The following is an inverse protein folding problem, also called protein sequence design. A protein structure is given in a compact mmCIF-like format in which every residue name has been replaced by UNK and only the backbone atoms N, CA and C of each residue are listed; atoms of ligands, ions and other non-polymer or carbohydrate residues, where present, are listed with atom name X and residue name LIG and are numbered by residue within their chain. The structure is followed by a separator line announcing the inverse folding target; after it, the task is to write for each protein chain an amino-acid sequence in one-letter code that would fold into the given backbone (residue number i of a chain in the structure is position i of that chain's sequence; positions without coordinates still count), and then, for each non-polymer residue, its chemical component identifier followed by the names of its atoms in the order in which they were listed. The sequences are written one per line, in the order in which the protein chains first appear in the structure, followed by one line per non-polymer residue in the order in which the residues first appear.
data_IF_008066774739
#
_entry.id   IF_008066774739
#
_cell.length_a   1.000
_cell.length_b   1.000
_cell.length_c   1.000
_cell.angle_alpha   90.00
_cell.angle_beta   90.00
_cell.angle_gamma   90.00
#
_symmetry.space_group_name_H-M   'P 1'
#
loop_
_entity.id
_entity.type
_entity.pdbx_description
1 polymer ?
#
# COMPACT_ATOMS: atom_id res chain seq x y z
N UNK A 1 9.47 -18.91 14.19
CA UNK A 1 9.76 -17.33 14.60
C UNK A 1 8.37 -16.45 14.71
N UNK A 2 8.71 -15.77 15.84
CA UNK A 2 7.28 -15.29 16.41
C UNK A 2 6.59 -13.91 15.68
N UNK A 3 5.70 -14.41 14.81
CA UNK A 3 5.27 -13.80 14.23
C UNK A 3 4.36 -12.43 14.96
N UNK A 4 4.73 -11.47 15.23
CA UNK A 4 4.16 -10.35 15.92
C UNK A 4 3.10 -9.40 14.88
N UNK A 5 1.95 -9.95 15.30
CA UNK A 5 0.63 -9.20 13.93
C UNK A 5 0.96 -7.95 13.50
N UNK A 6 1.62 -7.46 12.66
CA UNK A 6 1.70 -6.12 12.22
C UNK A 6 0.42 -5.25 11.97
N UNK A 7 0.37 -4.43 12.68
CA UNK A 7 -0.92 -3.75 13.13
C UNK A 7 -1.35 -2.63 12.19
N UNK A 8 -3.09 -2.33 11.76
CA UNK A 8 -3.02 -1.38 10.90
C UNK A 8 -2.86 -0.02 11.59
N UNK A 9 -2.15 0.85 10.25
CA UNK A 9 -1.87 2.42 10.95
C UNK A 9 -2.64 3.61 10.94
N UNK A 10 -4.39 2.75 10.71
CA UNK A 10 -5.13 3.85 10.92
C UNK A 10 -5.18 4.30 12.60
N UNK A 11 -5.10 5.51 12.74
CA UNK A 11 -5.25 6.13 14.01
C UNK A 11 -6.20 5.41 15.21
N UNK A 12 -6.24 4.77 16.22
CA UNK A 12 -7.01 3.94 17.12
C UNK A 12 -7.69 2.46 16.76
N UNK A 13 -6.92 1.99 15.58
CA UNK A 13 -7.16 0.61 15.14
C UNK A 13 -5.79 -0.15 15.61
N UNK A 14 -6.78 -1.56 16.05
CA UNK A 14 -5.56 -2.28 16.32
C UNK A 14 -5.62 -3.68 15.59
N UNK A 15 -6.40 -3.56 14.84
CA UNK A 15 -6.73 -4.76 13.83
C UNK A 15 -5.20 -5.34 13.36
N UNK A 16 -5.00 -6.73 13.11
CA UNK A 16 -4.19 -7.09 12.06
C UNK A 16 -4.19 -6.27 10.84
N UNK A 17 -2.98 -5.21 9.95
CA UNK A 17 -2.99 -5.47 8.63
C UNK A 17 -2.73 -6.67 8.00
N UNK A 18 -3.88 -6.93 6.66
CA UNK A 18 -4.04 -7.94 5.97
C UNK A 18 -4.05 -7.44 4.52
N UNK A 19 -3.40 -5.70 4.87
CA UNK A 19 -3.08 -5.18 3.20
C UNK A 19 -2.02 -4.11 3.40
N UNK A 20 -1.53 -4.14 2.03
CA UNK A 20 -0.42 -3.14 1.95
C UNK A 20 -0.86 -2.55 1.25
N UNK A 21 -0.87 -0.71 1.43
CA UNK A 21 -0.91 0.51 0.19
C UNK A 21 0.06 1.04 0.02
N UNK A 22 0.84 0.64 -1.69
CA UNK A 22 1.97 1.51 -1.98
C UNK A 22 1.73 1.73 -3.49
N UNK A 23 3.30 2.22 -3.93
CA UNK A 23 3.38 2.51 -5.56
C UNK A 23 4.50 1.96 -5.88
N UNK A 24 4.31 1.54 -6.91
CA UNK A 24 5.44 1.21 -7.51
C UNK A 24 6.17 2.25 -7.99
N UNK A 25 7.61 2.26 -7.27
CA UNK A 25 8.89 3.67 -7.70
C UNK A 25 9.71 3.12 -8.66
N UNK A 26 10.06 3.92 -9.47
CA UNK A 26 11.72 3.56 -10.11
C UNK A 26 12.18 4.70 -10.78
N UNK A 27 13.55 5.06 -10.60
CA UNK A 27 14.50 5.45 -10.78
C UNK A 27 14.85 5.48 -12.57
N UNK A 28 14.73 4.50 -12.84
CA UNK A 28 15.34 3.91 -14.17
C UNK A 28 16.34 2.99 -13.83
N UNK A 29 16.89 2.87 -12.60
CA UNK A 29 17.73 1.70 -12.21
C UNK A 29 17.28 0.67 -11.06
N UNK A 30 16.53 1.20 -9.97
CA UNK A 30 15.95 0.35 -9.40
C UNK A 30 14.15 -0.34 -9.21
N UNK A 31 13.84 -0.66 -8.95
CA UNK A 31 12.62 -0.72 -8.81
C UNK A 31 12.16 -1.14 -7.25
N UNK A 32 11.28 -0.06 -6.63
CA UNK A 32 10.69 -0.50 -5.45
C UNK A 32 9.54 -0.46 -5.25
N UNK A 33 8.85 -1.27 -4.41
CA UNK A 33 7.40 -0.90 -3.57
C UNK A 33 7.42 0.51 -2.31
N UNK A 34 7.02 1.44 -2.62
CA UNK A 34 7.16 2.47 -1.71
C UNK A 34 5.93 2.65 -0.90
N UNK A 35 5.44 2.02 0.19
CA UNK A 35 4.76 1.72 1.43
C UNK A 35 4.17 3.10 1.43
N UNK A 36 3.08 3.16 1.50
CA UNK A 36 1.91 4.36 2.48
C UNK A 36 1.74 3.82 3.57
N UNK A 37 0.53 2.96 3.58
CA UNK A 37 0.53 2.72 5.04
C UNK A 37 0.28 1.02 5.47
N UNK A 38 -0.06 -0.10 5.98
CA UNK A 38 -0.13 -1.00 6.31
C UNK A 38 -1.91 -0.98 6.90
N UNK A 39 -3.14 -2.04 6.40
CA UNK A 39 -4.34 -1.60 7.15
C UNK A 39 -4.74 -3.01 7.10
N UNK A 40 -6.08 -3.03 7.18
CA UNK A 40 -6.78 -3.81 7.82
C UNK A 40 -7.96 -3.74 6.87
N UNK A 41 -9.13 -4.77 6.43
CA UNK A 41 -10.06 -4.45 5.35
C UNK A 41 -11.10 -3.01 5.61
N UNK A 42 -11.44 -2.50 6.99
CA UNK A 42 -12.86 -1.81 7.12
C UNK A 42 -11.76 -0.47 7.01
N UNK A 43 -10.34 -0.39 7.37
CA UNK A 43 -9.51 1.16 7.21
C UNK A 43 -9.19 1.08 5.76
N UNK A 44 -9.55 0.21 4.87
CA UNK A 44 -8.73 0.10 3.96
C UNK A 44 -9.15 1.48 3.04
N UNK A 45 -10.06 2.10 2.47
CA UNK A 45 -10.42 2.99 1.61
C UNK A 45 -10.28 4.42 2.61
N UNK A 46 -9.63 4.76 4.02
CA UNK A 46 -9.42 6.26 4.09
C UNK A 46 -7.98 6.46 3.70
N UNK A 47 -7.28 5.04 4.34
CA UNK A 47 -5.58 4.71 3.97
C UNK A 47 -4.99 4.89 2.79
N UNK A 48 -6.30 4.51 1.60
CA UNK A 48 -5.66 4.75 0.01
C UNK A 48 -6.19 5.77 -0.29
N UNK A 49 -7.08 6.67 -0.13
CA UNK A 49 -7.21 8.19 0.02
C UNK A 49 -6.00 8.79 0.59
N UNK A 50 -5.73 8.56 1.99
CA UNK A 50 -4.37 9.19 2.27
C UNK A 50 -3.26 9.14 1.37
N UNK A 51 -3.29 7.96 0.92
CA UNK A 51 -1.79 7.21 0.27
C UNK A 51 -1.84 8.27 -1.02
N UNK A 52 -3.01 8.36 -1.36
CA UNK A 52 -3.14 9.41 -3.53
C UNK A 52 -2.44 10.21 -2.76
N UNK A 53 -3.56 11.18 -1.59
CA UNK A 53 -2.82 12.68 -1.55
C UNK A 53 -1.44 12.50 -1.08
N UNK A 54 -0.76 11.51 -0.02
CA UNK A 54 0.45 11.65 0.03
C UNK A 54 1.95 11.51 -1.24
N UNK A 55 0.84 10.63 -2.55
CA UNK A 55 1.51 10.15 -3.82
C UNK A 55 1.51 11.64 -4.41
N UNK A 56 0.68 12.71 -4.66
CA UNK A 56 0.30 13.86 -5.08
C UNK A 56 1.25 14.75 -4.58
N UNK A 57 1.81 14.62 -3.53
CA UNK A 57 3.23 15.34 -2.91
C UNK A 57 4.13 15.44 -2.92
N UNK A 58 4.35 14.22 -3.72
CA UNK A 58 5.99 13.88 -3.92
C UNK A 58 6.14 14.59 -4.91
N UNK A 59 7.56 14.92 -4.97
CA UNK A 59 8.09 15.63 -6.14
C UNK A 59 8.75 14.50 -7.01
N UNK A 60 8.63 14.10 -8.30
CA UNK A 60 9.93 13.06 -8.53
C UNK A 60 11.12 14.01 -9.34
N UNK A 61 12.21 13.67 -9.18
CA UNK A 61 13.43 13.84 -10.30
C UNK A 61 13.46 13.35 -11.64
N UNK A 62 14.02 13.93 -12.44
CA UNK A 62 14.36 13.65 -13.93
C UNK A 62 14.73 12.14 -13.94
N UNK A 63 13.59 11.25 -14.98
CA UNK A 63 13.99 9.92 -15.04
C UNK A 63 13.20 9.16 -14.06
N UNK A 64 12.87 9.50 -12.78
CA UNK A 64 12.13 8.85 -12.26
C UNK A 64 10.51 8.49 -12.20
N UNK A 65 9.79 7.21 -12.15
CA UNK A 65 8.31 7.26 -12.30
C UNK A 65 7.94 6.65 -10.76
N UNK A 66 6.50 7.18 -10.65
CA UNK A 66 5.71 6.72 -9.79
C UNK A 66 4.27 6.72 -9.93
N UNK A 67 4.24 5.23 -9.44
CA UNK A 67 2.49 5.00 -10.16
C UNK A 67 1.60 5.20 -9.23
N UNK A 68 0.23 4.98 -9.10
CA UNK A 68 -0.66 5.73 -8.61
C UNK A 68 -0.90 4.40 -7.40
N UNK A 69 -0.64 4.86 -6.15
CA UNK A 69 -0.67 3.43 -5.06
C UNK A 69 -1.99 2.63 -5.37
N UNK A 70 -1.86 1.79 -5.11
CA UNK A 70 -2.46 0.34 -4.68
C UNK A 70 -2.70 -0.41 -3.73
N UNK A 71 -3.78 -1.43 -4.24
CA UNK A 71 -4.05 -2.28 -2.75
C UNK A 71 -3.10 -3.81 -3.37
N UNK A 72 -2.30 -3.81 -1.93
CA UNK A 72 -1.72 -5.14 -2.03
C UNK A 72 -1.92 -6.19 -0.98
N UNK A 73 -1.89 -7.71 -1.35
CA UNK A 73 -1.84 -8.70 0.05
C UNK A 73 -1.19 -9.17 0.45
N UNK A 74 -1.17 -8.80 1.93
CA UNK A 74 -0.46 -9.39 2.53
C UNK A 74 -0.68 -10.49 3.17
N UNK A 75 0.70 -11.36 2.45
CA UNK A 75 0.44 -13.11 2.93
C UNK A 75 1.57 -13.40 3.85
N UNK A 76 0.97 -13.73 4.92
CA UNK A 76 1.32 -13.80 6.07
C UNK A 76 2.88 -15.38 5.99
N UNK A 77 4.04 -14.72 6.11
CA UNK A 77 5.06 -15.60 5.69
C UNK A 77 5.46 -15.15 4.29
N UNK A 78 5.05 -14.49 3.06
CA UNK A 78 5.21 -14.14 2.05
C UNK A 78 6.11 -12.65 1.74
N UNK A 79 7.04 -12.87 0.91
CA UNK A 79 8.19 -11.55 0.34
C UNK A 79 7.10 -10.22 0.29
N UNK A 80 7.57 -9.41 0.43
CA UNK A 80 7.19 -8.37 0.03
C UNK A 80 7.21 -7.67 -1.74
N UNK A 81 8.09 -8.75 -2.10
CA UNK A 81 8.56 -8.51 -3.29
C UNK A 81 7.82 -9.53 -4.60
N UNK A 82 7.29 -10.29 -3.84
CA UNK A 82 5.77 -10.83 -4.48
C UNK A 82 4.25 -10.63 -4.35
N UNK A 83 3.87 -9.68 -3.74
CA UNK A 83 2.59 -9.23 -3.25
C UNK A 83 1.67 -9.00 -4.01
N UNK A 84 0.81 -9.79 -4.57
CA UNK A 84 -0.56 -9.37 -5.54
C UNK A 84 -1.12 -8.43 -5.15
N UNK A 85 -1.61 -7.20 -6.68
CA UNK A 85 -1.79 -6.02 -6.50
C UNK A 85 -3.54 -6.27 -6.16
N UNK A 86 -4.63 -6.33 -5.89
CA UNK A 86 -6.15 -6.71 -5.93
C UNK A 86 -6.63 -5.60 -6.27
N UNK A 87 -6.70 -5.36 -7.51
CA UNK A 87 -7.38 -4.50 -8.71
C UNK A 87 -9.30 -4.72 -8.39
N UNK A 88 -9.57 -5.71 -7.98
CA UNK A 88 -10.83 -5.68 -7.77
C UNK A 88 -11.43 -5.09 -6.29
N UNK A 89 -10.63 -5.44 -5.39
CA UNK A 89 -10.73 -4.17 -4.45
C UNK A 89 -10.46 -3.02 -4.35
N UNK A 90 -9.46 -2.45 -5.02
CA UNK A 90 -9.43 -0.81 -5.90
C UNK A 90 -10.82 -0.50 -6.65
N UNK A 91 -11.12 -1.33 -7.52
CA UNK A 91 -12.29 -1.22 -8.11
C UNK A 91 -13.21 -1.25 -7.41
N UNK A 92 -13.94 -1.96 -6.28
CA UNK A 92 -14.96 -1.83 -5.57
C UNK A 92 -14.63 0.03 -4.89
N UNK A 93 -13.76 -0.12 -4.60
CA UNK A 93 -13.27 1.03 -3.08
C UNK A 93 -13.75 2.53 -3.72
N UNK A 94 -13.69 2.51 -5.35
CA UNK A 94 -14.62 3.50 -6.49
C UNK A 94 -15.64 3.58 -6.54
N UNK A 95 -16.69 2.41 -6.52
CA UNK A 95 -17.74 2.58 -6.58
C UNK A 95 -18.26 2.69 -5.32
N UNK A 96 -17.86 2.75 -4.20
CA UNK A 96 -18.79 2.90 -2.91
C UNK A 96 -18.34 4.57 -2.50
#
# INVERSE_FOLDING_TARGET
MSQYPVLCYAPGCNAPAVYKIAAKWSDGTTKELKTYSLGCAECLQPLLALAVTKRAQCRLTAGETLEAPGIYELNRGGRDRALARRTDLEAELRLS
#
